data_IF_608908484260
#
_entry.id   IF_608908484260
#
_cell.length_a   1.000
_cell.length_b   1.000
_cell.length_c   1.000
_cell.angle_alpha   90.00
_cell.angle_beta   90.00
_cell.angle_gamma   90.00
#
_symmetry.space_group_name_H-M   'P 1'
#
loop_
_entity.id
_entity.type
_entity.pdbx_description
1 polymer ?
#
# COMPACT_ATOMS: atom_id res chain seq x y z
N UNK A 1 -20.06 -0.37 2.53
CA UNK A 1 -19.23 1.59 3.10
C UNK A 1 -17.76 1.52 1.93
N UNK A 2 -17.84 2.59 1.46
CA UNK A 2 -16.45 3.26 0.43
C UNK A 2 -15.56 3.65 1.33
N UNK A 3 -14.27 2.78 1.23
CA UNK A 3 -13.29 3.15 1.62
C UNK A 3 -12.37 4.20 1.03
N UNK A 4 -12.70 4.74 -0.50
CA UNK A 4 -11.83 5.81 -0.93
C UNK A 4 -12.90 6.74 -1.81
N UNK A 5 -12.78 8.11 -1.64
CA UNK A 5 -13.72 9.05 -2.65
C UNK A 5 -13.40 8.62 -4.32
N UNK A 6 -12.54 7.42 -4.24
CA UNK A 6 -12.37 7.10 -5.86
C UNK A 6 -12.99 6.59 -6.16
N UNK A 7 -14.18 5.62 -5.90
CA UNK A 7 -15.03 4.67 -5.84
C UNK A 7 -14.59 3.18 -5.69
N UNK A 8 -15.79 2.14 -5.86
CA UNK A 8 -15.22 1.06 -5.50
C UNK A 8 -14.63 0.11 -6.70
N UNK A 9 -14.73 0.62 -8.10
CA UNK A 9 -13.71 -0.19 -8.87
C UNK A 9 -12.43 0.09 -8.76
N UNK A 10 -12.22 1.22 -8.30
CA UNK A 10 -10.55 1.63 -8.53
C UNK A 10 -10.10 0.83 -6.44
N UNK A 11 -10.61 0.57 -5.88
CA UNK A 11 -10.60 -0.19 -4.61
C UNK A 11 -10.02 -1.85 -5.12
N UNK A 12 -10.95 -1.88 -5.65
CA UNK A 12 -10.92 -3.35 -6.52
C UNK A 12 -10.11 -3.50 -7.20
N UNK A 13 -9.52 -2.87 -7.96
CA UNK A 13 -8.46 -2.44 -9.32
C UNK A 13 -7.29 -2.52 -8.33
N UNK A 14 -6.94 -1.52 -7.23
CA UNK A 14 -6.24 -1.71 -6.17
C UNK A 14 -5.96 -2.69 -5.27
N UNK A 15 -6.65 -3.73 -5.17
CA UNK A 15 -6.84 -4.45 -4.23
C UNK A 15 -6.28 -6.05 -4.90
N UNK A 16 -5.80 -6.22 -5.79
CA UNK A 16 -5.45 -7.36 -6.68
C UNK A 16 -4.42 -8.10 -5.86
N UNK A 17 -3.54 -7.76 -5.08
CA UNK A 17 -2.09 -8.15 -4.38
C UNK A 17 -2.98 -8.75 -3.32
N UNK A 18 -4.10 -8.83 -2.37
CA UNK A 18 -4.61 -9.49 -1.52
C UNK A 18 -4.86 -11.19 -2.32
N UNK A 19 -5.04 -11.45 -3.57
CA UNK A 19 -4.62 -12.87 -4.13
C UNK A 19 -3.94 -13.70 -3.52
N UNK A 20 -2.50 -12.42 -3.81
CA UNK A 20 -1.25 -13.08 -3.46
C UNK A 20 -1.05 -13.58 -1.80
N UNK A 21 -1.94 -13.09 -0.70
CA UNK A 21 -1.57 -13.78 0.35
C UNK A 21 -2.88 -15.47 0.31
N UNK A 22 -4.06 -15.28 -1.06
CA UNK A 22 -4.78 -16.69 -0.59
C UNK A 22 -3.88 -17.82 -1.88
N UNK A 23 -2.55 -17.28 -2.25
CA UNK A 23 -1.47 -18.66 -2.72
C UNK A 23 -1.20 -19.23 -1.73
N UNK A 24 -1.37 -20.79 -1.93
CA UNK A 24 -1.17 -21.82 -0.70
C UNK A 24 0.27 -21.59 -0.08
N UNK A 25 0.45 -22.45 0.67
CA UNK A 25 1.54 -22.11 2.12
C UNK A 25 2.41 -20.90 2.06
N UNK A 26 1.38 -19.91 1.80
CA UNK A 26 2.14 -18.46 2.22
C UNK A 26 2.99 -17.93 1.35
N UNK A 27 3.39 -19.11 0.59
CA UNK A 27 4.22 -18.72 -0.23
C UNK A 27 4.66 -17.49 -1.38
N UNK A 28 3.56 -16.36 -1.56
CA UNK A 28 3.39 -15.29 -2.34
C UNK A 28 3.15 -14.10 -1.15
N UNK A 29 3.05 -14.38 0.29
CA UNK A 29 2.05 -13.43 1.41
C UNK A 29 3.34 -12.65 1.36
N UNK A 30 4.70 -12.88 1.78
CA UNK A 30 5.98 -12.02 1.60
C UNK A 30 6.01 -10.61 0.81
N UNK A 31 5.35 -11.50 -0.62
CA UNK A 31 5.44 -10.28 -2.05
C UNK A 31 4.40 -9.49 -1.68
N UNK A 32 3.07 -9.77 -1.36
CA UNK A 32 2.15 -9.04 -1.01
C UNK A 32 2.52 -8.15 0.03
N UNK A 33 3.34 -8.51 0.87
CA UNK A 33 3.16 -7.12 2.18
C UNK A 33 4.55 -5.96 1.45
N UNK A 34 5.41 -6.94 0.59
CA UNK A 34 6.31 -6.10 -0.03
C UNK A 34 5.93 -4.82 -0.96
N UNK A 35 4.85 -5.31 -1.73
CA UNK A 35 4.34 -4.31 -2.90
C UNK A 35 3.28 -3.53 -1.89
N UNK A 36 2.70 -3.92 -1.56
CA UNK A 36 1.90 -2.78 -0.41
C UNK A 36 2.82 -1.36 -0.09
N UNK A 37 3.57 -2.26 0.61
CA UNK A 37 4.81 -1.60 1.06
C UNK A 37 5.67 -0.61 0.74
N UNK A 38 5.78 -1.14 -0.54
CA UNK A 38 6.75 -0.34 -1.40
C UNK A 38 5.54 0.60 -2.39
N UNK A 39 4.41 0.54 -2.64
CA UNK A 39 3.37 1.58 -3.16
C UNK A 39 2.98 2.71 -2.47
N UNK A 40 2.49 2.05 -1.47
CA UNK A 40 1.99 3.27 -0.11
C UNK A 40 2.80 3.53 0.47
N UNK A 41 4.38 3.72 0.14
CA UNK A 41 5.29 4.61 1.07
C UNK A 41 5.67 3.77 2.46
N UNK A 42 4.98 3.01 2.81
CA UNK A 42 4.68 2.60 4.52
C UNK A 42 6.08 1.21 4.64
N UNK A 43 6.86 1.69 5.37
CA UNK A 43 8.00 1.11 6.26
C UNK A 43 7.08 -0.18 7.18
N UNK A 44 6.37 0.32 7.63
CA UNK A 44 5.73 -1.00 8.50
C UNK A 44 5.12 -2.17 7.81
N UNK A 45 4.83 -2.14 6.32
CA UNK A 45 4.50 -3.29 5.98
C UNK A 45 5.83 -3.73 5.12
N UNK A 46 6.53 -3.09 5.06
CA UNK A 46 8.02 -3.68 4.57
C UNK A 46 8.37 -4.59 5.18
N UNK A 47 8.31 -4.26 6.47
CA UNK A 47 8.97 -5.26 7.75
C UNK A 47 7.66 -6.44 8.38
N UNK A 48 7.04 -6.22 8.09
CA UNK A 48 6.13 -7.29 7.79
C UNK A 48 6.22 -8.66 6.82
N UNK A 49 6.83 -8.02 5.66
CA UNK A 49 7.29 -8.82 4.33
C UNK A 49 8.24 -9.34 4.79
N UNK A 50 9.43 -8.42 5.51
CA UNK A 50 10.47 -9.22 5.90
C UNK A 50 10.09 -10.12 6.64
N UNK A 51 9.70 -9.64 7.51
CA UNK A 51 9.43 -11.08 9.20
C UNK A 51 8.23 -12.24 8.32
N UNK A 52 7.56 -12.12 7.02
CA UNK A 52 6.94 -13.14 6.60
C UNK A 52 7.69 -14.27 6.32
N UNK A 53 8.98 -13.72 5.36
CA UNK A 53 10.01 -14.05 4.27
C UNK A 53 10.72 -14.83 5.12
N UNK A 54 11.19 -14.38 6.58
CA UNK A 54 11.90 -14.78 7.41
C UNK A 54 11.78 -16.20 8.35
N UNK A 55 9.97 -16.06 8.40
CA UNK A 55 9.62 -17.30 8.89
C UNK A 55 9.20 -18.48 8.29
N UNK A 56 8.49 -18.03 6.45
CA UNK A 56 8.81 -18.89 5.78
C UNK A 56 10.17 -19.29 5.50
N UNK A 57 11.11 -18.87 5.43
CA UNK A 57 12.51 -19.19 5.05
C UNK A 57 12.61 -20.36 6.43
N UNK A 58 12.69 -19.92 7.38
CA UNK A 58 12.79 -21.10 8.22
C UNK A 58 12.38 -22.21 8.49
N UNK A 59 11.18 -22.30 8.05
CA UNK A 59 9.77 -23.08 7.94
C UNK A 59 10.17 -24.50 7.19
N UNK A 60 11.20 -24.05 5.65
CA UNK A 60 11.77 -24.43 4.59
C UNK A 60 12.59 -25.60 5.02
N UNK A 61 13.58 -25.17 5.97
CA UNK A 61 14.74 -25.18 6.32
C UNK A 61 14.58 -26.57 7.54
N UNK A 62 13.70 -26.90 7.97
CA UNK A 62 13.13 -27.37 8.76
C UNK A 62 12.82 -28.93 8.40
N UNK A 63 12.54 -29.87 8.82
CA UNK A 63 12.26 -31.30 8.88
C UNK A 63 10.79 -31.18 8.05
N UNK A 64 9.99 -31.93 7.48
CA UNK A 64 8.86 -31.58 7.04
C UNK A 64 7.64 -31.60 7.95
N UNK A 65 7.81 -32.38 9.22
CA UNK A 65 7.10 -32.27 10.13
C UNK A 65 6.41 -30.77 11.14
N UNK A 66 7.75 -30.31 11.31
CA UNK A 66 7.56 -29.09 11.91
C UNK A 66 7.42 -28.15 10.95
N UNK A 67 7.93 -27.97 10.05
CA UNK A 67 8.17 -26.74 8.90
C UNK A 67 6.32 -26.77 8.65
N UNK A 68 5.22 -27.93 8.28
CA UNK A 68 3.65 -27.41 8.25
C UNK A 68 3.05 -27.13 9.35
N UNK A 69 3.82 -27.38 10.44
CA UNK A 69 3.02 -26.63 11.66
C UNK A 69 3.36 -25.03 11.89
N UNK A 70 4.41 -24.77 11.06
CA UNK A 70 4.80 -23.42 10.90
C UNK A 70 4.00 -22.78 9.74
N UNK A 71 4.10 -23.54 8.26
CA UNK A 71 3.70 -23.05 7.52
C UNK A 71 1.89 -22.43 7.58
N UNK A 72 1.06 -23.71 8.07
CA UNK A 72 -0.40 -23.75 8.09
C UNK A 72 -0.99 -22.33 9.04
N UNK A 73 -0.17 -22.37 9.96
CA UNK A 73 -0.48 -20.90 10.65
C UNK A 73 -0.19 -19.44 10.41
N UNK A 74 1.43 -19.85 9.62
CA UNK A 74 1.62 -18.14 8.98
C UNK A 74 0.85 -18.18 7.92
N UNK A 75 0.16 -19.05 6.86
CA UNK A 75 -0.87 -18.63 5.61
C UNK A 75 -2.07 -18.29 6.69
N UNK A 76 -2.99 -18.78 7.31
CA UNK A 76 -3.57 -18.02 7.95
C UNK A 76 -3.92 -16.95 8.55
N UNK A 77 -2.44 -16.80 9.76
CA UNK A 77 -1.90 -15.24 10.09
C UNK A 77 -2.19 -14.30 8.65
N UNK A 78 -1.45 -14.47 7.81
CA UNK A 78 -1.06 -13.72 6.45
C UNK A 78 -2.24 -13.32 6.11
N UNK A 79 -3.21 -14.57 5.48
CA UNK A 79 -4.67 -14.17 5.05
C UNK A 79 -5.34 -13.26 5.89
N UNK A 80 -5.65 -13.32 7.47
CA UNK A 80 -6.30 -12.08 7.87
C UNK A 80 -5.49 -10.56 8.58
N UNK A 81 -4.46 -10.66 8.02
CA UNK A 81 -3.32 -9.53 8.15
C UNK A 81 -3.77 -8.62 6.92
N UNK A 82 -3.60 -9.53 5.78
CA UNK A 82 -4.04 -9.03 4.22
C UNK A 82 -5.09 -8.29 3.84
N UNK A 83 -6.52 -9.22 5.06
CA UNK A 83 -7.90 -8.36 4.86
C UNK A 83 -7.64 -6.79 5.83
N UNK A 84 -7.31 -7.03 7.40
CA UNK A 84 -6.59 -6.07 7.71
C UNK A 84 -6.39 -4.79 7.53
N UNK A 85 -5.37 -5.12 6.62
CA UNK A 85 -4.45 -3.80 6.05
C UNK A 85 -5.01 -3.22 4.81
N UNK A 86 -6.27 -4.03 4.41
CA UNK A 86 -6.42 -3.59 3.21
C UNK A 86 -7.37 -2.00 2.73
N UNK A 87 -8.11 -1.78 3.91
CA UNK A 87 -8.31 -0.42 3.76
C UNK A 87 -7.69 0.44 4.64
N UNK A 88 -6.38 0.09 4.92
CA UNK A 88 -5.42 1.32 5.70
C UNK A 88 -4.50 1.72 4.19
N UNK A 89 -4.65 0.64 3.29
CA UNK A 89 -3.61 0.39 2.28
C UNK A 89 -4.04 1.30 1.20
N UNK A 90 -5.65 0.80 1.13
CA UNK A 90 -6.21 1.82 -0.17
C UNK A 90 -6.22 3.28 0.38
N UNK A 91 -6.88 3.77 1.59
CA UNK A 91 -6.55 5.10 2.18
C UNK A 91 -4.80 5.74 2.45
N UNK A 92 -3.86 4.98 2.69
CA UNK A 92 -2.68 5.74 2.11
C UNK A 92 -2.21 6.04 1.05
N UNK A 93 -2.83 5.09 0.07
CA UNK A 93 -2.58 4.82 -1.68
C UNK A 93 -2.94 6.19 -2.25
N UNK A 94 -5.06 6.34 -1.67
CA UNK A 94 -5.39 7.40 -2.20
C UNK A 94 -4.56 8.74 -1.71
N UNK A 95 -4.06 8.88 -0.57
CA UNK A 95 -3.53 10.14 -0.20
C UNK A 95 -2.31 10.26 -0.81
N UNK A 96 -1.31 9.32 -0.96
CA UNK A 96 -0.33 9.49 -1.47
C UNK A 96 -0.57 9.88 -3.28
N UNK A 97 -1.21 9.45 -3.75
CA UNK A 97 -1.92 9.59 -5.38
C UNK A 97 -2.26 11.16 -5.42
N UNK A 98 -3.29 11.75 -4.30
CA UNK A 98 -3.86 12.85 -4.40
C UNK A 98 -2.39 13.96 -4.52
N UNK A 99 -1.67 13.79 -3.21
CA UNK A 99 -0.32 13.99 -3.08
C UNK A 99 0.55 14.43 -4.51
N UNK A 100 0.74 13.36 -5.49
CA UNK A 100 1.35 13.29 -6.41
C UNK A 100 0.32 14.56 -7.39
N UNK A 101 -0.52 13.96 -7.75
CA UNK A 101 -1.53 15.03 -8.23
C UNK A 101 -1.47 16.37 -7.97
N UNK A 102 -1.98 16.73 -6.77
CA UNK A 102 -1.24 18.29 -6.66
C UNK A 102 0.17 18.66 -7.30
N UNK A 103 0.93 18.22 -6.52
CA UNK A 103 2.34 18.31 -7.16
C UNK A 103 2.63 18.66 -8.49
N UNK A 104 1.96 17.93 -9.50
CA UNK A 104 2.37 17.37 -11.14
C UNK A 104 1.18 18.41 -11.70
N UNK A 105 0.23 18.82 -10.60
CA UNK A 105 -0.76 20.43 -11.43
C UNK A 105 -0.16 21.67 -10.84
N UNK A 106 0.61 21.53 -10.05
CA UNK A 106 1.49 22.70 -9.16
C UNK A 106 2.77 23.13 -10.49
N UNK A 107 3.41 22.33 -10.86
CA UNK A 107 4.19 22.00 -11.90
C UNK A 107 3.76 22.13 -13.13
N UNK A 108 2.82 22.01 -13.62
CA UNK A 108 2.39 22.61 -14.83
C UNK A 108 1.89 24.05 -14.96
N UNK A 109 1.50 24.25 -13.76
CA UNK A 109 1.21 26.01 -13.29
C UNK A 109 2.21 27.16 -13.50
N UNK A 110 3.27 26.24 -12.48
CA UNK A 110 4.52 26.85 -12.75
C UNK A 110 5.03 27.55 -14.12
N UNK A 111 4.72 26.39 -14.85
CA UNK A 111 5.34 26.33 -16.33
C UNK A 111 4.07 27.51 -17.41
N UNK A 112 3.47 27.45 -16.62
CA UNK A 112 2.56 27.99 -17.38
C UNK A 112 2.53 29.53 -16.96
N UNK A 113 2.58 29.99 -15.44
CA UNK A 113 3.45 31.02 -15.47
C UNK A 113 4.61 31.71 -15.75
N UNK A 114 5.57 30.61 -16.16
CA UNK A 114 6.50 31.28 -16.46
C UNK A 114 6.41 31.42 -18.48
N UNK A 115 5.69 30.94 -18.73
CA UNK A 115 5.86 30.82 -20.13
C UNK A 115 4.53 32.22 -20.78
N UNK A 116 3.80 32.04 -19.71
CA UNK A 116 2.82 33.21 -20.57
C UNK A 116 2.49 34.46 -19.58
N UNK A 117 3.58 34.28 -18.66
CA UNK A 117 3.77 36.02 -17.71
C UNK A 117 2.88 36.12 -16.51
N UNK A 118 2.06 35.25 -16.50
CA UNK A 118 1.05 35.17 -15.03
C UNK A 118 1.20 35.65 -14.12
N UNK A 119 1.22 36.15 -13.08
CA UNK A 119 1.19 36.46 -11.57
C UNK A 119 0.75 35.46 -10.72
N UNK A 120 1.67 34.87 -9.85
CA UNK A 120 1.14 33.75 -9.50
C UNK A 120 -0.27 34.60 -8.25
N UNK A 121 -0.92 33.74 -8.69
CA UNK A 121 -2.21 33.86 -7.38
C UNK A 121 -1.66 33.67 -5.92
N UNK A 122 -2.03 35.43 -5.36
CA UNK A 122 -1.96 35.24 -3.99
C UNK A 122 -1.95 34.25 -3.53
N UNK A 123 -1.09 33.26 -2.97
CA UNK A 123 -1.79 32.47 -1.96
C UNK A 123 -2.85 32.33 -0.54
N UNK A 124 -3.33 32.12 -1.13
CA UNK A 124 -4.36 32.48 0.69
C UNK A 124 -3.79 31.55 1.54
N UNK A 125 -3.50 32.04 3.02
CA UNK A 125 -3.83 31.52 3.94
C UNK A 125 -4.43 31.07 4.50
N UNK A 126 -5.17 30.15 4.00
CA UNK A 126 -6.61 29.18 5.16
C UNK A 126 -6.10 28.95 6.51
N UNK A 127 -5.04 28.88 7.03
CA UNK A 127 -4.80 28.40 8.62
C UNK A 127 -5.12 29.82 9.23
N UNK A 128 -5.42 31.37 8.31
CA UNK A 128 -6.22 32.43 9.25
C UNK A 128 -7.70 32.79 9.61
N UNK A 129 -8.14 31.77 8.86
CA UNK A 129 -9.69 31.90 8.59
C UNK A 129 -10.38 30.64 9.49
N UNK A 130 -9.50 30.47 10.45
CA UNK A 130 -10.20 29.52 11.87
C UNK A 130 -10.36 30.15 13.53
#
# INVERSE_FOLDING_TARGET
>A
MLITKRGTWWEVLHSWWLLLTFAPFALTAFLAFFYIGYRAKNKKWLKYGLIYFIILAIAFVLPSTPGVYIVLPLWVIAIIHGLKVRAAYLIQLDVFKQNVEARAYEAVRHEAEEKFGGKPAHRIDLTKQR
#
